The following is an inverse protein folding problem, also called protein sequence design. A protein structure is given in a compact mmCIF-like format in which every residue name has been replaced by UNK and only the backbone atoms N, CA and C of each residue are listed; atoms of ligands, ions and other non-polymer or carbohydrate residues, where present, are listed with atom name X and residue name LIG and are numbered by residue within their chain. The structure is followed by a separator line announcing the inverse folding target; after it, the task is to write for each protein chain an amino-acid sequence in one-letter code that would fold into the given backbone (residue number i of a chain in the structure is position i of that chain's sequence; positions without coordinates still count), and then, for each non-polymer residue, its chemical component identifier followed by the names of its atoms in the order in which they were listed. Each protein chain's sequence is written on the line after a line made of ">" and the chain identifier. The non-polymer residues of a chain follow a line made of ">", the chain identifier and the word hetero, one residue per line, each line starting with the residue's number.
data_IF_686592934153
#
_entry.id   IF_686592934153
#
_cell.length_a   1.000
_cell.length_b   1.000
_cell.length_c   1.000
_cell.angle_alpha   90.00
_cell.angle_beta   90.00
_cell.angle_gamma   90.00
#
_symmetry.space_group_name_H-M   'P 1'
#
loop_
_entity.id
_entity.type
_entity.pdbx_description
1 polymer ?
#
# COMPACT_ATOMS: atom_id res chain seq x y z
N UNK A 1 16.74 -27.42 7.12
CA UNK A 1 15.43 -26.56 5.74
C UNK A 1 15.68 -25.05 6.40
N UNK A 2 15.50 -24.44 4.39
CA UNK A 2 15.71 -22.77 4.89
C UNK A 2 14.59 -22.46 5.55
N UNK A 3 13.78 -21.52 6.13
CA UNK A 3 12.44 -20.70 6.24
C UNK A 3 12.65 -19.68 5.21
N UNK A 4 11.64 -19.57 4.75
CA UNK A 4 10.70 -19.12 3.41
C UNK A 4 9.75 -18.00 3.89
N UNK A 5 10.08 -17.24 3.25
CA UNK A 5 8.59 -15.61 3.49
C UNK A 5 8.79 -14.90 1.80
N UNK A 6 7.82 -14.24 1.68
CA UNK A 6 7.99 -13.05 1.06
C UNK A 6 8.06 -11.52 1.53
N UNK A 7 8.52 -10.62 0.46
CA UNK A 7 9.56 -9.17 1.10
C UNK A 7 8.04 -8.07 1.40
N UNK A 8 6.71 -8.71 1.29
CA UNK A 8 5.40 -8.09 1.48
C UNK A 8 4.39 -8.05 0.53
N UNK A 9 4.52 -6.56 -0.55
CA UNK A 9 2.92 -6.54 -1.16
C UNK A 9 2.53 -7.49 -2.01
N UNK A 10 1.47 -8.10 -1.97
CA UNK A 10 1.13 -8.79 -3.15
C UNK A 10 -0.38 -8.42 -4.21
N UNK A 11 -0.68 -8.64 -5.04
CA UNK A 11 -1.54 -8.12 -6.21
C UNK A 11 -2.44 -7.96 -5.46
N UNK A 12 -3.61 -6.69 -5.26
CA UNK A 12 -4.66 -5.99 -5.09
C UNK A 12 -5.42 -6.60 -5.96
N UNK A 13 -6.71 -7.90 -5.25
CA UNK A 13 -7.73 -8.01 -6.30
C UNK A 13 -8.29 -7.02 -7.05
N UNK A 14 -8.91 -7.30 -8.22
CA UNK A 14 -9.35 -6.35 -9.57
C UNK A 14 -10.80 -6.24 -8.94
N UNK A 15 -11.49 -6.46 -7.77
CA UNK A 15 -12.08 -5.64 -6.71
C UNK A 15 -12.39 -5.17 -5.79
N UNK A 16 -10.96 -5.02 -5.34
CA UNK A 16 -10.87 -4.39 -4.36
C UNK A 16 -10.11 -2.63 -4.73
N UNK A 17 -8.96 -2.99 -5.99
CA UNK A 17 -8.38 -2.05 -6.58
C UNK A 17 -8.57 -1.92 -8.01
N UNK A 18 -8.20 -1.23 -8.72
CA UNK A 18 -7.80 -1.23 -10.36
C UNK A 18 -5.99 -2.13 -10.99
N UNK A 19 -6.26 -2.88 -11.45
CA UNK A 19 -4.97 -3.90 -11.79
C UNK A 19 -4.08 -2.64 -12.58
N UNK A 20 -2.74 -2.78 -12.65
CA UNK A 20 -1.71 -2.48 -13.94
C UNK A 20 -2.00 -1.19 -13.40
N UNK A 21 -2.33 -0.49 -12.55
CA UNK A 21 -2.04 1.36 -12.15
C UNK A 21 -1.72 1.35 -10.92
N UNK A 22 -0.88 2.22 -10.57
CA UNK A 22 0.12 3.24 -9.95
C UNK A 22 -0.71 3.77 -9.46
N UNK A 23 -0.73 3.32 -8.11
CA UNK A 23 -1.53 4.31 -6.52
C UNK A 23 -3.37 3.80 -7.15
N UNK A 24 -3.84 3.04 -7.29
CA UNK A 24 -5.29 3.18 -7.81
C UNK A 24 -5.85 2.89 -6.74
N UNK A 25 -6.80 3.71 -7.05
CA UNK A 25 -7.69 4.13 -6.40
C UNK A 25 -8.51 3.05 -5.28
N UNK A 26 -9.23 2.89 -4.45
CA UNK A 26 -10.08 1.80 -3.55
C UNK A 26 -11.59 1.85 -4.55
N UNK A 27 -11.89 0.93 -4.91
CA UNK A 27 -12.97 0.65 -5.48
C UNK A 27 -14.20 0.94 -4.41
N UNK A 28 -13.90 0.33 -3.31
CA UNK A 28 -15.03 0.44 -1.74
C UNK A 28 -14.59 1.56 -1.12
N UNK A 29 -15.91 1.61 0.11
CA UNK A 29 -15.29 3.12 0.87
C UNK A 29 -15.57 2.90 2.15
N UNK A 30 -15.88 2.76 2.92
CA UNK A 30 -16.40 2.69 4.72
C UNK A 30 -15.88 1.17 5.10
N UNK A 31 -17.18 1.02 5.43
CA UNK A 31 -16.92 -0.53 6.59
C UNK A 31 -16.83 -1.92 5.01
N UNK A 32 -17.26 -1.60 4.33
CA UNK A 32 -17.15 -2.35 2.67
C UNK A 32 -15.82 -2.65 2.08
N UNK A 33 -15.10 -1.01 2.27
CA UNK A 33 -13.50 -1.41 1.94
C UNK A 33 -12.15 -1.78 3.16
N UNK A 34 -12.92 -2.05 4.78
CA UNK A 34 -12.10 -2.37 5.47
C UNK A 34 -12.71 -3.92 5.31
N UNK A 35 -14.14 -4.62 5.18
CA UNK A 35 -14.33 -5.99 4.94
C UNK A 35 -13.42 -6.66 3.53
N UNK A 36 -13.66 -5.96 2.48
CA UNK A 36 -12.89 -6.22 1.38
C UNK A 36 -11.16 -6.28 1.56
N UNK A 37 -10.93 -5.38 2.13
CA UNK A 37 -8.95 -5.56 2.68
C UNK A 37 -9.05 -6.80 3.11
N UNK A 38 -10.00 -6.96 4.34
CA UNK A 38 -9.64 -7.96 5.25
C UNK A 38 -9.79 -9.74 3.92
N UNK A 39 -10.41 -9.56 3.33
CA UNK A 39 -11.26 -10.33 2.29
C UNK A 39 -10.03 -10.49 1.43
N UNK A 40 -9.24 -9.90 1.02
CA UNK A 40 -8.03 -10.11 0.03
C UNK A 40 -6.88 -10.28 0.99
N UNK A 41 -6.72 -10.27 2.03
CA UNK A 41 -5.71 -10.33 3.05
C UNK A 41 -5.68 -11.95 3.30
N UNK A 42 -7.16 -12.27 3.73
CA UNK A 42 -7.34 -13.66 3.91
C UNK A 42 -6.79 -14.69 2.32
N UNK A 43 -7.21 -14.45 1.08
CA UNK A 43 -7.04 -14.66 0.39
C UNK A 43 -5.29 -15.00 0.13
N UNK A 44 -4.82 -14.07 0.26
CA UNK A 44 -3.56 -14.02 0.47
C UNK A 44 -2.41 -15.20 1.48
N UNK A 45 -2.95 -15.26 2.64
CA UNK A 45 -3.12 -15.35 4.11
C UNK A 45 -2.78 -17.04 3.21
N UNK A 46 -4.02 -17.59 2.80
CA UNK A 46 -4.57 -19.06 2.23
C UNK A 46 -3.55 -19.74 1.42
N UNK A 47 -3.23 -18.54 0.13
CA UNK A 47 -2.54 -18.60 -0.61
C UNK A 47 -1.10 -18.97 -0.22
N UNK A 48 -0.59 -18.32 0.62
CA UNK A 48 0.63 -18.63 1.12
C UNK A 48 0.85 -19.81 1.99
N UNK A 49 0.11 -20.28 2.59
CA UNK A 49 0.20 -21.33 3.82
C UNK A 49 -0.34 -22.84 2.45
N UNK A 50 -0.82 -22.61 1.44
CA UNK A 50 -1.46 -23.62 0.40
C UNK A 50 0.32 -23.95 -0.41
N UNK A 51 0.96 -22.62 -0.50
CA UNK A 51 2.21 -22.98 -1.18
C UNK A 51 3.29 -23.54 -0.28
N UNK A 52 3.45 -23.50 0.91
CA UNK A 52 4.29 -23.62 1.97
C UNK A 52 4.97 -22.97 2.14
N UNK A 53 4.28 -21.67 2.39
CA UNK A 53 5.78 -20.33 2.77
C UNK A 53 5.48 -20.32 4.63
N UNK A 54 6.90 -20.23 4.98
CA UNK A 54 6.79 -20.67 6.54
C UNK A 54 6.31 -19.23 7.04
N UNK A 55 6.51 -18.34 6.78
CA UNK A 55 6.40 -16.54 7.22
C UNK A 55 5.49 -16.28 6.82
N UNK A 56 4.25 -16.23 6.77
CA UNK A 56 3.34 -15.08 5.46
C UNK A 56 2.76 -14.17 5.61
N UNK A 57 2.39 -13.16 5.27
CA UNK A 57 2.17 -11.29 5.32
C UNK A 57 0.90 -11.35 4.87
N UNK A 58 0.31 -9.86 5.14
CA UNK A 58 -1.50 -9.79 4.60
C UNK A 58 -1.25 -8.87 3.43
N UNK A 59 -0.13 -9.22 2.24
CA UNK A 59 0.02 -8.80 1.67
C UNK A 59 0.24 -7.52 1.06
N UNK A 60 -0.08 -6.43 2.07
CA UNK A 60 -0.21 -5.16 2.33
C UNK A 60 -1.48 -4.78 1.71
N UNK A 61 -2.52 -5.69 1.78
CA UNK A 61 -3.80 -5.26 1.29
C UNK A 61 -4.89 -4.32 1.55
N UNK A 62 -3.94 -3.62 3.37
CA UNK A 62 -4.62 -2.72 3.65
C UNK A 62 -3.90 -1.05 3.32
N UNK A 63 -2.98 -1.35 2.30
CA UNK A 63 -1.93 -0.17 1.82
C UNK A 63 -2.16 0.37 0.57
N UNK A 64 -2.42 1.84 -0.33
CA UNK A 64 -2.35 1.66 -1.27
C UNK A 64 -0.95 2.21 -2.03
N UNK A 65 0.22 2.31 -0.69
CA UNK A 65 1.18 3.24 -1.41
C UNK A 65 1.94 3.05 -0.25
N UNK A 66 3.12 2.53 -0.33
CA UNK A 66 4.09 2.52 1.17
C UNK A 66 4.96 4.00 1.88
N UNK A 67 4.69 5.16 0.90
CA UNK A 67 5.02 5.64 1.61
C UNK A 67 3.64 7.09 1.99
N UNK A 68 3.06 7.36 1.07
CA UNK A 68 1.68 7.93 0.76
C UNK A 68 0.70 7.53 2.18
N UNK A 69 0.43 6.17 1.86
CA UNK A 69 -0.45 5.97 3.25
C UNK A 69 0.13 5.89 4.96
N UNK A 70 1.20 6.19 4.96
CA UNK A 70 1.91 6.31 6.40
C UNK A 70 2.00 7.70 6.48
N UNK A 71 2.22 8.79 5.13
CA UNK A 71 2.06 9.79 5.86
C UNK A 71 0.73 10.79 6.45
N UNK A 72 -0.35 10.82 5.98
CA UNK A 72 -1.25 10.78 6.03
C UNK A 72 -1.42 10.87 8.17
N UNK A 73 -0.71 10.05 8.40
CA UNK A 73 -0.93 9.85 9.78
C UNK A 73 0.84 10.33 10.54
N UNK A 74 1.01 11.59 9.83
CA UNK A 74 2.50 12.01 10.42
C UNK A 74 2.28 13.64 10.30
N UNK A 75 1.87 14.22 11.57
CA UNK A 75 1.87 15.88 11.80
C UNK A 75 3.45 16.43 11.24
N UNK A 76 3.35 17.58 10.75
CA UNK A 76 4.04 18.57 9.85
C UNK A 76 4.34 18.73 8.55
N UNK A 77 3.62 17.86 8.25
CA UNK A 77 3.50 18.01 6.44
C UNK A 77 2.48 18.34 5.98
N UNK A 78 2.76 19.02 5.19
CA UNK A 78 1.77 20.28 4.26
C UNK A 78 1.54 19.51 3.06
N UNK A 79 0.04 19.21 2.80
CA UNK A 79 -0.37 18.54 1.78
C UNK A 79 -0.92 19.78 0.80
N UNK A 80 -1.03 21.16 1.35
CA UNK A 80 -1.30 22.07 -0.04
C UNK A 80 0.05 22.95 -0.87
N UNK A 81 1.04 22.43 0.10
CA UNK A 81 2.45 21.96 -0.46
C UNK A 81 3.09 21.73 -0.77
N UNK A 82 2.73 21.09 -2.31
CA UNK A 82 3.01 20.12 -3.05
C UNK A 82 4.06 19.96 -3.96
N UNK A 83 5.42 19.00 -4.06
CA UNK A 83 6.36 19.83 -5.37
C UNK A 83 6.14 18.76 -6.24
N UNK A 84 6.05 18.59 -7.64
CA UNK A 84 6.55 17.84 -8.66
C UNK A 84 7.62 17.71 -8.59
N UNK A 85 8.08 15.95 -8.61
CA UNK A 85 9.52 15.08 -8.58
C UNK A 85 9.54 14.07 -9.81
N UNK A 86 10.28 14.17 -10.53
CA UNK A 86 10.53 12.78 -11.31
C UNK A 86 11.33 11.58 -10.56
N UNK A 87 10.37 10.57 -10.64
CA UNK A 87 10.39 9.65 -10.00
C UNK A 87 11.08 8.39 -10.89
N UNK A 88 12.00 6.93 -10.19
CA UNK A 88 12.46 6.06 -11.08
C UNK A 88 13.17 6.58 -12.44
N UNK A 89 14.29 7.78 -12.06
CA UNK A 89 15.00 7.94 -13.53
C UNK A 89 14.18 8.87 -13.97
N UNK A 90 13.21 9.54 -13.91
CA UNK A 90 12.30 10.33 -14.35
C UNK A 90 11.38 9.53 -15.41
N UNK A 91 10.94 8.67 -15.23
CA UNK A 91 10.12 7.69 -16.04
C UNK A 91 8.88 8.27 -15.77
N UNK A 92 8.74 8.79 -14.11
CA UNK A 92 7.06 9.26 -14.22
C UNK A 92 7.28 10.79 -12.89
N UNK A 93 6.63 11.37 -13.19
CA UNK A 93 6.42 12.60 -11.94
C UNK A 93 5.64 11.84 -10.87
N UNK A 94 5.79 12.20 -9.93
CA UNK A 94 4.98 12.29 -8.54
C UNK A 94 4.69 13.53 -7.88
N UNK A 95 3.61 14.02 -7.54
CA UNK A 95 3.40 15.45 -6.50
C UNK A 95 4.17 14.00 -4.76
N UNK A 96 4.73 15.23 -4.56
CA UNK A 96 5.01 15.34 -3.12
C UNK A 96 4.67 15.82 -2.07
N UNK A 97 4.03 15.75 -0.73
CA UNK A 97 4.08 16.64 0.18
C UNK A 97 5.08 17.14 0.82
N UNK A 98 4.88 18.46 1.58
CA UNK A 98 6.34 19.45 1.87
C UNK A 98 6.32 18.93 3.43
N UNK A 99 7.53 18.64 3.50
CA UNK A 99 7.59 18.89 5.73
C UNK A 99 7.96 20.08 5.84
N UNK A 100 7.07 20.81 6.34
CA UNK A 100 6.97 22.25 7.11
C UNK A 100 7.25 22.62 8.36
N UNK A 101 7.53 21.55 9.29
CA UNK A 101 7.23 21.82 10.36
C UNK A 101 7.71 20.06 11.16
N UNK A 102 8.12 19.84 12.73
CA UNK A 102 8.74 19.10 13.31
C UNK A 102 7.78 17.95 13.20
N UNK A 103 8.57 16.59 12.64
CA UNK A 103 7.35 15.44 12.70
C UNK A 103 7.22 14.68 13.87
N UNK A 104 5.93 14.07 14.18
CA UNK A 104 5.45 13.24 14.72
C UNK A 104 4.62 12.42 14.63
N UNK A 105 4.20 11.38 15.13
CA UNK A 105 2.95 10.74 15.04
C UNK A 105 2.19 10.31 16.18
#
# INVERSE_FOLDING_TARGET
>A
MLKTTVAGSLPKPSWLAEPEKLWAPWKLEGEELWQGQCDAALIWIKTQEDAGIDIVSDGEQFRKHFVHGFLEFVDGIDWAKMTTMGIRDNRYDADVPTVTAKISR
#
